data_IF_693937031520
#
_entry.id   IF_693937031520
#
_cell.length_a   1.000
_cell.length_b   1.000
_cell.length_c   1.000
_cell.angle_alpha   90.00
_cell.angle_beta   90.00
_cell.angle_gamma   90.00
#
_symmetry.space_group_name_H-M   'P 1'
#
loop_
_entity.id
_entity.type
_entity.pdbx_description
1 polymer ?
#
# COMPACT_ATOMS: atom_id res chain seq x y z
N UNK A 1 4.30 28.06 15.39
CA UNK A 1 3.68 27.17 16.07
C UNK A 1 4.15 27.34 17.84
N UNK A 2 3.69 28.30 18.53
CA UNK A 2 4.19 28.41 20.16
C UNK A 2 4.00 26.98 20.85
N UNK A 3 3.07 25.99 20.94
CA UNK A 3 2.73 25.26 21.46
C UNK A 3 3.65 23.97 21.41
N UNK A 4 3.93 23.53 20.11
CA UNK A 4 5.06 22.31 20.24
C UNK A 4 6.34 22.54 20.32
N UNK A 5 6.88 24.16 20.19
CA UNK A 5 8.11 24.37 20.44
C UNK A 5 8.12 24.25 22.53
N UNK A 6 7.42 24.41 23.24
CA UNK A 6 7.11 24.55 24.48
C UNK A 6 7.18 23.22 25.16
N UNK A 7 5.95 22.52 24.23
CA UNK A 7 6.59 20.96 24.58
C UNK A 7 7.85 20.36 24.27
N UNK A 8 8.02 20.04 23.41
CA UNK A 8 9.83 20.09 23.04
C UNK A 8 10.82 20.52 24.48
N UNK A 9 11.03 21.30 24.36
CA UNK A 9 11.69 22.40 25.66
C UNK A 9 11.37 21.70 26.90
N UNK A 10 9.87 21.57 27.25
CA UNK A 10 9.87 20.92 28.72
C UNK A 10 10.25 18.90 28.79
N UNK A 11 10.26 18.34 27.61
CA UNK A 11 10.64 17.10 27.45
C UNK A 11 12.37 17.32 27.50
N UNK A 12 12.98 18.56 26.88
CA UNK A 12 14.15 18.84 26.78
C UNK A 12 14.66 18.46 28.26
N UNK A 13 14.10 19.76 29.13
CA UNK A 13 14.52 19.80 30.60
C UNK A 13 13.88 18.38 31.76
N UNK A 14 13.13 17.96 31.02
CA UNK A 14 13.04 16.47 32.15
C UNK A 14 13.88 16.02 31.53
N UNK A 15 14.38 15.56 30.65
CA UNK A 15 15.57 14.62 30.03
C UNK A 15 16.54 14.94 30.65
N UNK A 16 16.76 16.61 30.77
CA UNK A 16 18.31 16.80 31.33
C UNK A 16 19.06 16.96 29.92
N UNK A 17 18.64 16.96 29.18
CA UNK A 17 19.72 17.21 27.89
C UNK A 17 18.61 17.98 26.64
N UNK A 18 19.22 18.63 25.41
CA UNK A 18 18.93 18.85 24.91
C UNK A 18 18.76 18.06 23.32
N UNK A 19 17.43 18.04 22.82
CA UNK A 19 17.30 16.99 21.63
C UNK A 19 17.67 17.83 20.43
N UNK A 20 17.48 18.71 20.43
CA UNK A 20 17.87 20.15 19.25
C UNK A 20 18.81 21.25 19.95
N UNK A 21 19.67 21.03 18.94
CA UNK A 21 20.30 22.95 18.59
C UNK A 21 19.56 23.44 18.15
N UNK A 22 19.09 24.93 18.38
CA UNK A 22 18.31 26.13 17.82
C UNK A 22 19.24 27.30 17.69
N UNK A 23 19.82 27.63 16.50
CA UNK A 23 20.12 28.66 15.93
C UNK A 23 19.19 30.34 15.43
N UNK A 24 19.32 30.88 15.60
CA UNK A 24 18.65 32.26 14.34
C UNK A 24 17.85 31.69 13.33
N UNK A 25 18.66 30.76 12.56
CA UNK A 25 18.82 30.47 11.29
C UNK A 25 18.29 28.89 11.10
N UNK A 26 18.49 28.45 11.93
CA UNK A 26 18.16 26.74 11.64
C UNK A 26 18.23 26.23 13.16
N UNK A 27 17.45 24.73 12.90
CA UNK A 27 17.26 23.90 14.09
C UNK A 27 17.56 22.50 13.54
N UNK A 28 18.50 21.76 14.26
CA UNK A 28 18.78 20.75 14.13
C UNK A 28 18.86 19.51 15.21
N UNK A 29 18.65 18.44 14.70
CA UNK A 29 18.48 17.45 16.00
C UNK A 29 19.93 17.02 16.59
N UNK A 30 20.19 17.05 17.55
CA UNK A 30 21.77 16.17 18.54
C UNK A 30 21.65 14.70 18.86
N UNK A 31 22.52 14.12 18.63
CA UNK A 31 23.00 12.82 18.91
C UNK A 31 22.37 12.49 19.59
N UNK A 32 21.96 13.21 20.86
CA UNK A 32 21.34 12.55 22.31
C UNK A 32 19.94 12.41 21.40
N UNK A 33 18.81 13.59 20.87
CA UNK A 33 17.78 13.61 20.35
C UNK A 33 17.62 12.53 19.08
N UNK A 34 18.44 12.07 18.40
CA UNK A 34 18.82 11.01 17.09
C UNK A 34 18.65 9.70 18.39
N UNK A 35 18.78 9.25 19.22
CA UNK A 35 18.95 8.28 19.94
C UNK A 35 17.51 8.63 20.92
N UNK A 36 17.69 9.33 21.40
CA UNK A 36 15.92 9.57 21.63
C UNK A 36 14.87 9.30 21.58
N UNK A 37 14.97 9.40 19.74
CA UNK A 37 14.14 9.49 19.20
C UNK A 37 13.85 8.03 18.46
N UNK A 38 14.60 7.23 18.41
CA UNK A 38 14.71 5.42 18.16
C UNK A 38 14.07 4.95 19.48
N UNK A 39 14.40 5.42 20.80
CA UNK A 39 13.87 4.64 22.05
C UNK A 39 12.31 5.22 21.92
N UNK A 40 12.03 6.30 21.71
CA UNK A 40 10.62 7.18 21.59
C UNK A 40 9.80 6.55 20.63
N UNK A 41 10.29 6.19 19.63
CA UNK A 41 9.33 5.61 18.49
C UNK A 41 8.91 4.11 19.27
N UNK A 42 10.17 2.98 19.22
CA UNK A 42 9.71 1.70 19.83
C UNK A 42 9.10 2.27 21.02
N UNK A 43 8.66 2.89 21.98
CA UNK A 43 8.26 2.88 23.17
C UNK A 43 6.86 3.03 23.00
N UNK A 44 6.24 4.39 21.64
CA UNK A 44 5.19 4.96 21.34
C UNK A 44 4.66 3.29 20.51
N UNK A 45 5.44 2.66 19.54
CA UNK A 45 4.93 1.52 18.86
C UNK A 45 4.72 0.48 20.27
N UNK A 46 5.52 0.70 21.04
CA UNK A 46 5.05 -0.68 22.22
C UNK A 46 3.43 -0.25 22.81
N UNK A 47 3.74 1.05 23.41
CA UNK A 47 2.38 1.72 23.91
C UNK A 47 1.03 1.57 23.26
N UNK A 48 1.09 1.58 21.56
CA UNK A 48 0.01 1.06 20.59
C UNK A 48 -0.46 0.11 20.75
N UNK A 49 0.40 -0.63 20.63
CA UNK A 49 0.62 -2.16 20.33
C UNK A 49 -0.34 -2.73 21.77
N UNK A 50 0.10 -2.35 22.76
CA UNK A 50 -0.52 -2.63 24.11
C UNK A 50 -1.92 -2.37 24.02
N UNK A 51 -2.19 -0.86 23.43
CA UNK A 51 -3.29 -0.60 23.66
C UNK A 51 -4.04 -1.43 22.57
N UNK A 52 -3.83 -1.62 21.41
CA UNK A 52 -4.76 -2.36 20.85
C UNK A 52 -4.98 -3.58 21.56
N UNK A 53 -4.13 -4.60 22.01
CA UNK A 53 -4.49 -5.72 22.50
C UNK A 53 -5.65 -5.50 23.54
N UNK A 54 -5.60 -4.32 24.12
CA UNK A 54 -6.11 -4.29 25.89
C UNK A 54 -7.73 -3.95 25.34
N UNK A 55 -7.54 -2.97 23.99
CA UNK A 55 -9.17 -2.75 23.19
C UNK A 55 -9.30 -4.21 22.77
N UNK A 56 -8.83 -4.79 22.24
CA UNK A 56 -9.22 -6.34 21.48
C UNK A 56 -9.87 -7.11 22.97
N UNK A 57 -9.07 -6.71 24.08
CA UNK A 57 -9.75 -7.31 25.31
C UNK A 57 -10.71 -7.03 26.12
N UNK A 58 -10.88 -5.48 25.45
CA UNK A 58 -12.65 -4.65 26.61
C UNK A 58 -13.39 -4.86 25.80
N UNK A 59 -13.25 -5.22 24.22
CA UNK A 59 -14.56 -5.84 23.39
C UNK A 59 -14.84 -6.72 23.25
N UNK A 60 -16.21 -7.66 23.62
CA UNK A 60 -16.65 -8.90 23.49
C UNK A 60 -16.50 -9.39 21.54
N UNK A 61 -15.41 -8.74 21.04
CA UNK A 61 -15.34 -9.17 19.46
C UNK A 61 -13.86 -9.56 19.11
N UNK A 62 -13.57 -10.71 18.79
CA UNK A 62 -12.54 -11.01 18.64
C UNK A 62 -11.48 -10.17 18.22
N UNK A 63 -9.92 -10.50 18.27
CA UNK A 63 -8.98 -9.27 17.58
C UNK A 63 -8.74 -9.84 16.07
N UNK A 64 -9.26 -8.67 15.58
CA UNK A 64 -9.76 -8.20 13.83
C UNK A 64 -8.05 -8.70 13.23
N UNK A 65 -7.72 -9.47 12.72
CA UNK A 65 -7.02 -9.66 11.47
C UNK A 65 -6.61 -8.62 10.94
N UNK A 66 -6.39 -7.48 10.18
CA UNK A 66 -6.68 -6.26 9.20
C UNK A 66 -5.43 -6.84 8.44
N UNK A 67 -5.76 -6.73 7.24
CA UNK A 67 -4.84 -6.61 6.04
C UNK A 67 -5.18 -5.67 4.86
N UNK A 68 -4.56 -5.27 4.59
CA UNK A 68 -3.98 -4.40 3.53
C UNK A 68 -4.03 -5.19 1.90
N UNK A 69 -4.97 -4.97 0.96
CA UNK A 69 -4.97 -6.31 -0.42
C UNK A 69 -5.06 -4.88 -1.47
N UNK A 70 -4.11 -5.24 -2.77
CA UNK A 70 -4.40 -4.66 -3.81
C UNK A 70 -5.98 -5.62 -4.83
N UNK A 71 -6.66 -4.76 -5.15
CA UNK A 71 -7.78 -4.80 -6.25
C UNK A 71 -7.78 -7.09 -6.78
N UNK A 72 -6.44 -7.39 -7.49
CA UNK A 72 -6.03 -7.98 -8.28
C UNK A 72 -6.01 -9.25 -7.51
N UNK A 73 -5.27 -9.04 -6.00
CA UNK A 73 -5.49 -9.95 -4.59
C UNK A 73 -6.84 -10.50 -4.51
N UNK A 74 -8.10 -10.03 -4.73
CA UNK A 74 -9.07 -9.88 -3.68
C UNK A 74 -9.95 -11.81 -3.90
N UNK A 75 -9.65 -12.09 -5.26
CA UNK A 75 -9.98 -13.66 -5.35
C UNK A 75 -8.98 -14.53 -4.36
N UNK A 76 -7.92 -14.44 -4.31
CA UNK A 76 -7.06 -15.13 -3.65
C UNK A 76 -6.85 -14.89 -2.07
N UNK A 77 -6.97 -13.86 -1.44
CA UNK A 77 -7.45 -13.20 0.03
C UNK A 77 -8.78 -14.04 0.47
N UNK A 78 -10.16 -13.67 -0.95
CA UNK A 78 -10.97 -14.68 -0.25
C UNK A 78 -11.41 -16.43 0.17
N UNK A 79 -10.38 -16.66 -0.46
CA UNK A 79 -10.01 -18.15 -0.40
C UNK A 79 -8.97 -18.49 0.52
N UNK A 80 -8.28 -17.74 1.15
CA UNK A 80 -7.55 -17.78 2.01
C UNK A 80 -7.71 -17.61 3.33
N UNK A 81 -8.97 -16.59 3.70
CA UNK A 81 -10.00 -16.51 5.10
C UNK A 81 -10.73 -17.77 4.77
N UNK A 82 -11.38 -18.13 3.71
CA UNK A 82 -12.34 -18.81 3.59
C UNK A 82 -11.80 -20.25 4.47
N UNK A 83 -10.20 -21.09 3.91
CA UNK A 83 -9.69 -21.70 4.61
C UNK A 83 -9.48 -21.51 6.30
N UNK A 84 -8.70 -19.98 6.31
CA UNK A 84 -8.01 -19.69 7.13
C UNK A 84 -9.43 -19.95 8.58
N UNK A 85 -10.87 -19.42 8.34
CA UNK A 85 -11.78 -19.14 8.63
C UNK A 85 -12.18 -20.74 9.22
N UNK A 86 -12.25 -21.90 8.36
CA UNK A 86 -12.84 -23.51 8.62
C UNK A 86 -12.07 -23.65 10.13
N UNK A 87 -10.71 -22.99 10.44
CA UNK A 87 -10.09 -23.85 11.07
C UNK A 87 -10.13 -22.93 12.24
N UNK A 88 -10.48 -21.60 12.50
CA UNK A 88 -10.56 -20.30 13.08
C UNK A 88 -12.15 -19.88 12.80
N UNK A 89 -13.24 -20.18 13.60
CA UNK A 89 -14.65 -20.04 13.59
C UNK A 89 -14.67 -18.72 13.54
N UNK A 90 -14.18 -18.46 14.98
CA UNK A 90 -14.12 -16.96 15.62
C UNK A 90 -13.40 -15.86 15.28
N UNK A 91 -12.47 -16.10 14.03
CA UNK A 91 -11.82 -15.27 13.88
C UNK A 91 -12.73 -14.01 12.68
N UNK A 92 -12.06 -12.86 13.21
CA UNK A 92 -12.68 -11.83 12.45
C UNK A 92 -11.58 -10.96 11.68
N UNK A 93 -11.73 -10.29 10.42
CA UNK A 93 -11.01 -10.32 9.11
C UNK A 93 -11.70 -8.85 8.65
N UNK A 94 -10.65 -7.98 8.35
CA UNK A 94 -10.82 -6.57 7.88
C UNK A 94 -10.28 -6.42 6.75
N UNK A 95 -10.89 -6.22 6.03
CA UNK A 95 -9.75 -5.68 4.48
C UNK A 95 -9.75 -4.46 4.54
N UNK A 96 -8.65 -3.83 3.95
CA UNK A 96 -8.22 -2.58 3.20
C UNK A 96 -7.89 -2.45 2.07
N UNK A 97 -8.75 -1.57 1.37
CA UNK A 97 -7.95 -1.27 0.22
C UNK A 97 -7.00 -0.22 -0.10
N UNK A 98 -5.12 -0.64 -0.50
CA UNK A 98 -4.32 -0.08 -0.61
C UNK A 98 -4.13 0.32 -2.08
N UNK A 99 -3.36 1.32 -2.27
CA UNK A 99 -3.44 2.33 -3.70
C UNK A 99 -1.72 2.22 -4.19
N UNK A 100 -1.51 2.65 -3.00
CA UNK A 100 0.29 3.16 -3.12
C UNK A 100 1.04 2.66 -2.03
N UNK A 101 2.60 2.62 -2.37
CA UNK A 101 3.75 1.98 -1.29
C UNK A 101 3.69 2.90 -0.07
N UNK A 102 3.51 4.28 -0.55
CA UNK A 102 3.54 4.88 0.64
C UNK A 102 2.30 4.89 1.79
N UNK A 103 1.53 4.48 1.44
CA UNK A 103 -0.11 4.33 2.32
C UNK A 103 0.09 3.11 3.01
N UNK A 104 0.74 1.76 2.13
CA UNK A 104 0.94 0.72 2.89
C UNK A 104 2.01 1.03 3.95
N UNK A 105 2.98 1.37 3.62
CA UNK A 105 4.18 1.63 4.78
C UNK A 105 3.64 2.61 5.63
N UNK A 106 3.00 3.36 5.58
CA UNK A 106 2.20 4.00 6.81
C UNK A 106 1.31 3.37 7.83
N UNK A 107 0.60 2.36 6.90
CA UNK A 107 -0.83 1.66 7.53
C UNK A 107 0.36 0.81 8.38
N UNK A 108 1.30 0.26 8.16
CA UNK A 108 2.01 -0.99 8.62
C UNK A 108 2.44 -0.18 9.40
N UNK A 109 3.05 0.73 9.15
CA UNK A 109 3.86 1.16 10.54
C UNK A 109 3.22 1.43 11.80
N UNK A 110 1.88 2.17 11.29
CA UNK A 110 1.04 2.95 12.65
C UNK A 110 0.05 1.64 12.91
N UNK A 111 0.67 0.35 12.34
CA UNK A 111 -0.79 -0.94 12.85
C UNK A 111 -2.15 -0.53 12.61
N UNK A 112 -2.49 0.85 11.48
CA UNK A 112 -3.32 0.25 10.74
C UNK A 112 -4.07 -0.81 10.46
N UNK A 113 -2.97 -1.39 9.52
CA UNK A 113 -2.54 -3.04 9.31
C UNK A 113 -2.05 -3.85 9.68
N UNK A 114 -1.89 -5.10 9.64
CA UNK A 114 -0.96 -6.15 10.37
C UNK A 114 -0.03 -6.35 9.12
N UNK A 115 -0.43 -6.58 8.18
CA UNK A 115 0.17 -6.91 7.07
C UNK A 115 -0.74 -6.71 5.85
N UNK A 116 0.16 -6.66 4.52
CA UNK A 116 -0.22 -5.78 3.45
C UNK A 116 0.26 -6.63 2.23
N UNK A 117 -0.52 -6.81 1.18
CA UNK A 117 -0.23 -7.44 -0.22
C UNK A 117 -0.27 -6.88 -1.31
N UNK A 118 1.29 -6.41 -1.73
CA UNK A 118 1.69 -5.45 -2.40
C UNK A 118 2.32 -5.94 -4.03
N UNK A 119 2.30 -5.83 -4.69
CA UNK A 119 2.73 -5.83 -6.24
C UNK A 119 4.14 -5.48 -6.15
N UNK A 120 4.76 -4.79 -4.91
CA UNK A 120 6.27 -4.49 -5.34
C UNK A 120 6.60 -5.06 -4.09
N UNK A 121 7.94 -5.02 -3.87
CA UNK A 121 9.31 -4.93 -2.72
C UNK A 121 9.01 -3.84 -1.80
N UNK A 122 8.81 -3.41 -0.62
CA UNK A 122 8.69 -2.70 -0.28
C UNK A 122 10.36 -2.73 0.84
N UNK A 123 10.65 -1.70 0.79
CA UNK A 123 11.99 -1.74 1.70
C UNK A 123 12.39 -0.70 2.36
N UNK A 124 11.91 -1.03 3.68
CA UNK A 124 11.72 -0.34 4.90
C UNK A 124 12.67 -1.37 6.33
N UNK A 125 12.94 -0.61 7.05
CA UNK A 125 13.96 -1.01 8.56
C UNK A 125 13.17 -1.85 8.83
N UNK A 126 11.72 -1.33 9.18
CA UNK A 126 10.92 -2.26 10.38
C UNK A 126 10.11 -2.94 9.62
N UNK A 127 9.49 -2.71 8.59
CA UNK A 127 9.02 -3.53 7.17
C UNK A 127 9.65 -5.17 6.26
N UNK A 128 9.06 -6.52 6.69
CA UNK A 128 9.88 -7.49 5.99
C UNK A 128 8.88 -7.76 4.75
N UNK A 129 9.53 -7.61 3.25
CA UNK A 129 8.71 -8.18 2.43
C UNK A 129 9.11 -9.75 2.11
N UNK A 130 8.47 -10.56 1.82
CA UNK A 130 8.10 -11.73 1.39
C UNK A 130 8.03 -12.02 0.38
N UNK A 131 8.25 -12.54 -1.07
CA UNK A 131 8.09 -12.80 -1.85
C UNK A 131 6.62 -14.12 -1.89
N UNK A 132 5.89 -13.35 -2.46
CA UNK A 132 4.54 -14.31 -2.63
C UNK A 132 4.28 -15.73 -3.61
N UNK A 133 4.35 -15.03 -4.76
CA UNK A 133 4.41 -15.30 -6.40
C UNK A 133 4.62 -14.31 -7.30
N UNK A 134 4.92 -14.57 -8.88
CA UNK A 134 4.91 -13.67 -9.60
C UNK A 134 4.02 -13.76 -10.21
N UNK A 135 3.02 -12.59 -10.83
CA UNK A 135 2.56 -12.31 -11.51
C UNK A 135 2.55 -11.89 -13.06
N UNK A 136 2.01 -12.14 -13.80
CA UNK A 136 1.94 -11.35 -15.47
C UNK A 136 1.12 -10.75 -15.66
N UNK A 137 1.10 -9.73 -16.41
CA UNK A 137 0.15 -8.46 -16.73
C UNK A 137 -0.47 -9.59 -18.22
N UNK A 138 -1.86 -9.50 -18.15
CA UNK A 138 -2.75 -9.83 -19.51
C UNK A 138 -3.16 -8.79 -20.15
N UNK A 139 -3.57 -9.41 -21.42
CA UNK A 139 -4.47 -8.24 -21.88
C UNK A 139 -6.17 -9.01 -22.18
N UNK A 140 -6.74 -7.54 -21.35
CA UNK A 140 -8.28 -8.13 -21.52
C UNK A 140 -8.56 -7.00 -22.84
N UNK A 141 -9.13 -8.15 -23.88
CA UNK A 141 -9.83 -7.66 -25.19
C UNK A 141 -11.22 -8.03 -25.18
N UNK A 142 -12.12 -7.37 -26.14
CA UNK A 142 -13.01 -7.73 -26.82
C UNK A 142 -13.34 -9.10 -27.15
N UNK A 143 -13.86 -10.30 -27.34
CA UNK A 143 -13.62 -11.51 -27.54
C UNK A 143 -14.43 -12.04 -28.76
N UNK A 144 -14.02 -10.88 -29.74
CA UNK A 144 -13.56 -11.50 -31.30
C UNK A 144 -12.48 -11.10 -31.70
N UNK A 145 -11.57 -10.10 -30.66
CA UNK A 145 -9.98 -10.32 -30.81
C UNK A 145 -9.17 -11.50 -31.42
N UNK A 146 -9.36 -12.61 -30.68
CA UNK A 146 -8.56 -13.68 -30.39
C UNK A 146 -9.25 -14.66 -31.25
N UNK A 147 -10.03 -14.74 -32.27
CA UNK A 147 -11.36 -16.06 -33.22
C UNK A 147 -9.98 -16.45 -34.34
N UNK A 148 -8.65 -16.11 -34.20
CA UNK A 148 -8.06 -16.43 -35.64
C UNK A 148 -6.24 -15.79 -35.18
N UNK A 149 -6.17 -15.90 -33.87
CA UNK A 149 -4.86 -15.47 -33.22
C UNK A 149 -4.76 -15.42 -31.86
N UNK A 150 -3.73 -15.67 -31.18
CA UNK A 150 -3.49 -15.79 -29.44
C UNK A 150 -2.55 -14.53 -29.13
N UNK A 151 -2.11 -13.05 -29.83
CA UNK A 151 -1.84 -12.25 -29.75
C UNK A 151 -2.32 -11.12 -30.34
N UNK A 152 -2.08 -10.04 -29.88
CA UNK A 152 -1.87 -8.92 -30.42
C UNK A 152 -1.18 -7.61 -30.14
N UNK A 153 -0.55 -6.74 -31.44
CA UNK A 153 0.20 -5.61 -31.07
C UNK A 153 -0.60 -4.89 -29.87
N UNK A 154 -0.04 -4.23 -29.10
CA UNK A 154 -0.69 -3.09 -28.04
C UNK A 154 -0.53 -1.86 -28.99
N UNK A 155 0.78 -1.18 -29.32
CA UNK A 155 1.36 -0.39 -30.33
C UNK A 155 -0.08 0.75 -30.80
N UNK A 156 -1.27 -0.11 -31.63
CA UNK A 156 -2.12 0.48 -32.21
C UNK A 156 -3.64 0.94 -31.47
N UNK A 157 -3.50 0.01 -30.57
CA UNK A 157 -4.89 -0.46 -30.02
C UNK A 157 -5.35 0.80 -29.42
N UNK A 158 -6.79 1.11 -28.66
CA UNK A 158 -7.36 2.18 -28.02
C UNK A 158 -7.09 1.45 -26.47
N UNK A 159 -6.14 2.07 -26.05
CA UNK A 159 -5.77 1.65 -24.91
C UNK A 159 -6.98 1.95 -23.24
N UNK A 160 -7.26 1.40 -22.98
CA UNK A 160 -8.08 1.97 -21.15
C UNK A 160 -6.66 1.19 -19.98
N UNK A 161 -5.88 2.48 -19.56
CA UNK A 161 -5.29 2.12 -18.54
C UNK A 161 -5.49 2.43 -17.24
N UNK A 162 -4.70 2.02 -16.38
CA UNK A 162 -4.69 2.19 -15.37
C UNK A 162 -4.32 3.90 -14.60
N UNK A 163 -4.96 5.46 -13.64
CA UNK A 163 -4.23 6.33 -12.79
C UNK A 163 -2.89 5.82 -13.39
N UNK A 164 -2.68 7.74 -13.43
CA UNK A 164 -0.92 8.09 -13.28
C UNK A 164 -0.18 7.29 -12.24
N UNK A 165 -0.89 7.29 -10.77
CA UNK A 165 -0.34 7.02 -9.46
C UNK A 165 -0.22 5.77 -9.58
N UNK A 166 -0.68 4.76 -9.90
CA UNK A 166 -0.83 3.17 -9.87
C UNK A 166 0.67 2.56 -10.21
N UNK A 167 0.82 1.75 -10.01
CA UNK A 167 2.31 0.82 -9.94
C UNK A 167 2.11 0.16 -11.56
N UNK A 168 0.82 -0.70 -11.61
CA UNK A 168 0.78 -1.06 -12.84
C UNK A 168 1.10 0.26 -14.14
N UNK A 169 0.39 1.11 -14.26
CA UNK A 169 0.39 2.34 -14.92
C UNK A 169 2.07 2.84 -14.93
N UNK A 170 3.09 2.98 -14.12
CA UNK A 170 4.29 3.03 -14.49
C UNK A 170 4.97 2.12 -14.99
N UNK A 171 5.23 0.72 -14.84
CA UNK A 171 5.18 -0.59 -15.74
C UNK A 171 4.79 -0.23 -16.82
N UNK A 172 3.58 -0.17 -17.18
CA UNK A 172 3.24 0.14 -18.75
C UNK A 172 4.18 0.98 -19.18
N UNK A 173 4.01 2.61 -18.47
CA UNK A 173 4.54 3.47 -19.40
C UNK A 173 5.92 3.25 -19.35
N UNK A 174 7.19 2.71 -18.77
CA UNK A 174 8.30 1.92 -18.59
C UNK A 174 8.20 1.24 -20.36
N UNK A 175 7.22 0.61 -19.92
CA UNK A 175 7.35 -0.76 -21.78
C UNK A 175 6.94 0.09 -22.41
N UNK A 176 6.49 1.33 -22.52
CA UNK A 176 5.72 2.09 -23.72
C UNK A 176 7.33 2.90 -24.14
N UNK A 177 7.37 3.67 -23.27
CA UNK A 177 9.07 4.44 -23.26
C UNK A 177 10.32 3.29 -23.97
N UNK A 178 10.48 2.37 -23.33
CA UNK A 178 11.85 1.60 -23.34
C UNK A 178 11.29 1.04 -24.91
N UNK A 179 10.41 1.41 -25.62
CA UNK A 179 10.01 1.05 -26.96
C UNK A 179 9.90 2.04 -28.52
N UNK A 180 10.05 3.44 -27.80
CA UNK A 180 9.87 4.67 -28.45
C UNK A 180 8.08 4.63 -28.78
N UNK A 181 7.46 3.93 -28.08
CA UNK A 181 5.73 3.55 -28.22
C UNK A 181 4.93 4.48 -27.38
N UNK A 182 3.92 5.36 -28.36
CA UNK A 182 3.24 6.46 -27.81
C UNK A 182 1.72 5.80 -27.85
N UNK A 183 1.37 4.91 -26.31
CA UNK A 183 0.02 4.29 -26.26
C UNK A 183 -1.30 5.41 -26.73
N UNK A 184 -2.08 4.89 -27.27
CA UNK A 184 -3.57 5.49 -27.84
C UNK A 184 -4.19 5.37 -26.89
N UNK A 185 -4.41 6.11 -25.41
CA UNK A 185 -5.24 5.96 -24.13
C UNK A 185 -6.48 6.84 -24.40
N UNK A 186 -7.89 5.89 -24.66
CA UNK A 186 -9.05 6.56 -24.89
C UNK A 186 -9.53 6.61 -22.90
N UNK A 187 -9.34 5.81 -22.65
CA UNK A 187 -10.04 5.62 -20.94
C UNK A 187 -8.77 5.74 -19.98
N UNK A 188 -8.72 6.43 -18.36
CA UNK A 188 -8.29 5.88 -17.32
C UNK A 188 -9.15 5.79 -16.47
N UNK A 189 -8.66 4.86 -15.79
CA UNK A 189 -9.67 4.55 -14.92
C UNK A 189 -8.59 3.46 -13.70
N UNK A 190 -9.11 3.54 -12.42
CA UNK A 190 -8.50 3.41 -11.22
C UNK A 190 -8.98 1.93 -11.00
N UNK A 191 -10.37 1.53 -11.52
CA UNK A 191 -11.23 0.56 -10.89
C UNK A 191 -11.30 -0.65 -12.33
N UNK A 192 -10.94 -2.04 -11.71
CA UNK A 192 -10.88 -2.86 -12.71
C UNK A 192 -12.24 -3.35 -13.54
N UNK A 193 -12.99 -2.94 -12.37
CA UNK A 193 -14.65 -3.51 -13.32
C UNK A 193 -15.10 -2.55 -14.44
N UNK A 194 -14.67 -1.09 -13.66
CA UNK A 194 -14.59 0.29 -15.24
C UNK A 194 -13.95 -0.85 -16.27
N UNK A 195 -12.47 -0.58 -16.35
CA UNK A 195 -11.95 -1.33 -17.43
C UNK A 195 -12.98 -2.29 -17.48
N UNK A 196 -12.86 -3.58 -17.13
CA UNK A 196 -13.83 -4.53 -17.76
C UNK A 196 -15.11 -4.23 -18.79
N UNK A 197 -15.75 -3.44 -17.91
CA UNK A 197 -17.06 -2.75 -18.61
C UNK A 197 -16.71 -2.11 -20.32
N UNK A 198 -15.64 -0.66 -19.90
CA UNK A 198 -14.91 -0.54 -21.09
C UNK A 198 -14.70 -1.75 -22.66
N UNK A 199 -14.12 -2.56 -21.99
CA UNK A 199 -13.61 -3.84 -22.88
C UNK A 199 -14.74 -3.98 -23.60
N UNK A 200 -15.86 -4.90 -22.70
CA UNK A 200 -16.82 -5.61 -23.16
C UNK A 200 -17.73 -4.75 -23.94
N UNK A 201 -17.75 -3.10 -23.65
CA UNK A 201 -18.75 -2.34 -24.70
C UNK A 201 -17.83 -2.11 -25.76
N UNK A 202 -16.51 -2.81 -26.03
CA UNK A 202 -15.79 -2.51 -27.31
C UNK A 202 -15.12 -1.15 -27.74
N UNK A 203 -15.11 -0.71 -26.04
CA UNK A 203 -14.52 0.69 -26.29
C UNK A 203 -12.77 0.79 -26.28
N UNK A 204 -12.10 -0.62 -26.22
CA UNK A 204 -10.80 -0.49 -26.11
C UNK A 204 -9.86 -1.84 -25.53
N UNK A 205 -8.96 -2.08 -25.06
CA UNK A 205 -8.37 -2.72 -24.49
C UNK A 205 -7.46 -2.62 -23.07
N UNK A 206 -7.66 -3.08 -22.48
CA UNK A 206 -7.04 -2.86 -21.34
C UNK A 206 -5.97 -3.82 -20.57
N UNK A 207 -5.14 -3.35 -19.61
CA UNK A 207 -3.85 -4.63 -19.52
C UNK A 207 -3.95 -4.35 -17.71
#
# INVERSE_FOLDING_TARGET
QPSLTATIKKMEADLGYDLFTRSTKDIKITEKGIQFYRYASELVQQYRSTMEKMYDLSVTSEPRIKIGTLESTNQWIANLIRKHHSDYPEQQYRLYEIHDKHQSIEQLLNFNIHLAITNEKITHEDIRSIPLYEESYILLAPKETFKNQNWVDVENLPLILPNKNSQVRKHLDDYFNRRNIRPNVVVETDRFESAVGFVHLGLGYAI
#
